data_IF_203431243963
#
_entry.id   IF_203431243963
#
_cell.length_a   1.000
_cell.length_b   1.000
_cell.length_c   1.000
_cell.angle_alpha   90.00
_cell.angle_beta   90.00
_cell.angle_gamma   90.00
#
_symmetry.space_group_name_H-M   'P 1'
#
loop_
_entity.id
_entity.type
_entity.pdbx_description
1 polymer ?
#
# COMPACT_ATOMS: atom_id res chain seq x y z
N UNK A 1 -11.66 -1.13 -7.18
CA UNK A 1 -10.47 -0.80 -6.94
C UNK A 1 -9.30 -1.76 -6.92
N UNK A 2 -8.03 -0.90 -6.64
CA UNK A 2 -6.75 -1.78 -6.55
C UNK A 2 -6.57 -2.66 -5.25
N UNK A 3 -7.67 -1.99 -4.12
CA UNK A 3 -7.19 -3.20 -2.92
C UNK A 3 -8.26 -4.24 -3.15
N UNK A 4 -9.16 -4.17 -3.99
CA UNK A 4 -9.98 -5.30 -3.77
C UNK A 4 -9.71 -6.39 -4.91
N UNK A 5 -8.56 -6.07 -5.75
CA UNK A 5 -8.30 -7.15 -6.60
C UNK A 5 -6.95 -7.86 -5.59
N UNK A 6 -6.36 -7.01 -5.05
CA UNK A 6 -5.47 -7.19 -3.98
C UNK A 6 -5.89 -8.60 -3.15
N UNK A 7 -7.20 -8.24 -2.32
CA UNK A 7 -7.39 -9.22 -1.44
C UNK A 7 -7.99 -10.32 -2.36
N UNK A 8 -8.64 -10.39 -2.92
CA UNK A 8 -9.46 -11.38 -3.98
C UNK A 8 -8.79 -11.86 -4.71
N UNK A 9 -7.86 -11.65 -5.37
CA UNK A 9 -6.95 -12.12 -6.99
C UNK A 9 -5.67 -12.75 -6.59
N UNK A 10 -4.89 -11.72 -5.53
CA UNK A 10 -3.51 -11.92 -5.15
C UNK A 10 -3.25 -12.25 -3.96
N UNK A 11 -3.96 -11.99 -3.10
CA UNK A 11 -3.78 -12.81 -1.29
C UNK A 11 -3.89 -14.13 -1.41
N UNK A 12 -4.91 -14.90 -1.95
CA UNK A 12 -5.18 -16.29 -2.32
C UNK A 12 -4.17 -16.97 -2.73
N UNK A 13 -3.51 -16.76 -3.71
CA UNK A 13 -2.48 -17.48 -4.37
C UNK A 13 -1.03 -17.27 -3.66
N UNK A 14 -0.78 -15.65 -2.82
CA UNK A 14 0.72 -15.68 -1.66
C UNK A 14 0.39 -15.65 -0.52
N UNK A 15 -0.67 -16.05 0.04
CA UNK A 15 -0.62 -15.89 1.32
C UNK A 15 -0.22 -14.50 2.08
N UNK A 16 0.26 -13.75 1.58
CA UNK A 16 1.38 -12.80 1.18
C UNK A 16 1.41 -11.72 0.93
N UNK A 17 1.45 -10.54 1.05
CA UNK A 17 2.34 -9.15 -0.02
C UNK A 17 2.61 -8.11 1.63
N UNK A 18 3.94 -7.64 0.53
CA UNK A 18 4.33 -6.77 1.73
C UNK A 18 4.59 -5.94 0.77
N UNK A 19 4.44 -4.38 1.49
CA UNK A 19 4.96 -3.14 0.94
C UNK A 19 4.13 -2.28 -0.66
N UNK A 20 3.26 -2.73 -0.69
CA UNK A 20 2.26 -2.73 -1.90
C UNK A 20 1.61 -1.07 -1.56
N UNK A 21 2.63 -0.34 -2.98
CA UNK A 21 1.59 1.05 -2.65
C UNK A 21 0.25 1.06 -3.53
N UNK A 22 -0.66 1.96 -2.88
CA UNK A 22 -2.05 2.13 -4.00
C UNK A 22 -2.11 3.26 -3.76
N UNK A 23 -2.22 4.01 -5.08
CA UNK A 23 -2.52 5.81 -5.20
C UNK A 23 -3.97 5.33 -5.32
N UNK A 24 -4.91 6.38 -4.21
CA UNK A 24 -6.74 6.27 -4.64
C UNK A 24 -6.92 8.04 -4.70
N UNK A 25 -7.62 8.57 -5.13
CA UNK A 25 -8.69 9.64 -5.20
C UNK A 25 -9.35 9.53 -4.45
N UNK A 26 -9.39 9.66 -2.69
CA UNK A 26 -10.64 9.91 -1.90
C UNK A 26 -11.73 10.73 -1.82
N UNK A 27 -12.83 10.41 -1.82
CA UNK A 27 -13.64 11.22 -2.69
C UNK A 27 -13.72 12.70 -0.97
N UNK A 28 -13.16 12.39 0.06
CA UNK A 28 -13.20 13.25 1.12
C UNK A 28 -11.97 13.90 1.26
N UNK A 29 -11.10 12.89 1.38
CA UNK A 29 -9.58 13.20 1.36
C UNK A 29 -8.77 13.47 0.24
N UNK A 30 -8.88 13.50 -1.05
CA UNK A 30 -8.72 13.65 -2.33
C UNK A 30 -7.07 12.20 -2.65
N UNK A 31 -6.43 13.10 -3.07
CA UNK A 31 -5.37 11.47 -3.77
C UNK A 31 -4.45 11.47 -2.42
N UNK A 32 -4.56 10.11 -2.06
CA UNK A 32 -3.23 9.64 -1.00
C UNK A 32 -2.53 8.40 -1.33
N UNK A 33 -1.50 8.26 -1.19
CA UNK A 33 -0.54 7.14 -1.81
C UNK A 33 -0.77 6.24 -0.48
N UNK A 34 -1.10 4.82 -0.19
CA UNK A 34 -1.77 3.78 0.66
C UNK A 34 -1.00 3.39 0.49
N UNK A 35 0.54 2.69 1.55
CA UNK A 35 0.87 1.06 1.97
C UNK A 35 0.44 0.28 2.98
N UNK A 36 0.05 -0.58 1.83
CA UNK A 36 -0.72 -2.00 1.97
C UNK A 36 0.28 -2.79 2.32
N UNK A 37 -0.27 -3.61 3.37
CA UNK A 37 0.56 -5.23 3.73
C UNK A 37 -0.29 -6.18 4.52
N UNK A 38 -0.70 -7.71 4.07
CA UNK A 38 -1.71 -8.71 4.15
C UNK A 38 -1.37 -9.76 4.63
N UNK A 39 -1.83 -10.40 5.37
CA UNK A 39 -1.38 -11.70 5.32
C UNK A 39 -2.87 -12.54 6.45
N UNK A 40 -3.01 -13.76 4.82
CA UNK A 40 -4.03 -15.05 5.22
C UNK A 40 -3.43 -15.48 6.28
N UNK A 41 -4.51 -16.19 7.13
CA UNK A 41 -4.18 -16.74 8.92
C UNK A 41 -5.90 -17.48 8.51
N UNK A 42 -5.11 -19.04 8.24
CA UNK A 42 -6.36 -20.26 8.06
C UNK A 42 -6.35 -20.90 9.61
N UNK A 43 -7.36 -20.87 9.67
CA UNK A 43 -7.96 -21.08 11.73
C UNK A 43 -7.87 -22.61 11.28
N UNK A 44 -7.20 -23.90 12.39
CA UNK A 44 -7.34 -25.09 11.93
C UNK A 44 -8.45 -25.80 12.48
N UNK A 45 -9.69 -25.20 13.10
CA UNK A 45 -10.91 -26.00 13.59
C UNK A 45 -12.60 -25.32 13.00
N UNK A 46 -11.89 -24.63 11.73
CA UNK A 46 -13.35 -24.43 11.08
C UNK A 46 -13.28 -22.70 9.51
N UNK A 47 -12.74 -23.51 8.24
CA UNK A 47 -12.99 -22.95 7.28
C UNK A 47 -13.09 -21.20 6.91
N UNK A 48 -12.73 -20.77 8.50
CA UNK A 48 -13.16 -19.20 8.17
C UNK A 48 -11.54 -19.07 8.18
N UNK A 49 -11.16 -17.85 6.45
CA UNK A 49 -10.16 -17.30 6.31
C UNK A 49 -10.27 -16.26 6.90
N UNK A 50 -9.49 -15.77 7.29
CA UNK A 50 -9.07 -14.27 8.34
C UNK A 50 -8.32 -13.63 7.33
N UNK A 51 -7.62 -12.26 7.12
CA UNK A 51 -7.15 -11.61 6.51
C UNK A 51 -6.75 -10.38 7.72
N UNK A 52 -5.51 -10.32 7.78
CA UNK A 52 -4.87 -9.44 8.97
C UNK A 52 -4.19 -8.50 7.41
N UNK A 53 -4.76 -7.14 7.72
CA UNK A 53 -4.64 -6.49 6.45
C UNK A 53 -4.04 -4.69 7.29
N UNK A 54 -2.97 -4.29 7.21
CA UNK A 54 -2.13 -2.95 7.66
C UNK A 54 -2.18 -1.74 6.71
N UNK A 55 -2.65 -0.74 6.93
CA UNK A 55 -2.72 0.39 6.04
C UNK A 55 -2.33 1.69 6.46
N UNK A 56 -1.50 2.21 6.15
CA UNK A 56 -0.73 3.28 6.38
C UNK A 56 -0.61 4.24 5.06
N UNK A 57 -0.96 5.75 5.60
CA UNK A 57 -1.22 6.91 4.58
C UNK A 57 0.30 7.07 4.11
N UNK A 58 1.05 7.02 3.73
CA UNK A 58 2.84 7.62 2.93
C UNK A 58 2.43 8.37 2.19
N UNK A 59 1.46 9.32 2.14
CA UNK A 59 1.69 10.74 1.05
C UNK A 59 2.71 11.78 1.41
N UNK A 60 2.64 11.96 3.12
CA UNK A 60 3.38 13.25 3.13
C UNK A 60 4.96 12.40 2.91
N UNK A 61 5.14 11.36 3.15
CA UNK A 61 6.13 10.66 3.09
C UNK A 61 7.29 11.03 1.48
N UNK A 62 5.98 10.32 0.36
CA UNK A 62 6.31 10.78 -0.75
C UNK A 62 6.62 11.81 -1.25
N UNK A 63 6.18 12.66 -0.63
CA UNK A 63 6.14 14.56 -0.97
C UNK A 63 7.82 14.48 -0.84
N UNK A 64 8.04 14.48 0.68
CA UNK A 64 9.12 14.81 0.97
C UNK A 64 10.56 14.04 0.48
N UNK A 65 10.41 12.83 -0.07
CA UNK A 65 11.28 12.11 -0.89
C UNK A 65 11.27 12.92 -2.35
N UNK A 66 10.34 13.28 -2.72
CA UNK A 66 10.19 13.75 -4.56
C UNK A 66 10.75 15.09 -4.17
N UNK A 67 10.78 16.29 -3.35
CA UNK A 67 10.83 17.08 -2.64
C UNK A 67 12.64 17.01 -2.37
N UNK A 68 13.06 16.38 -1.85
CA UNK A 68 14.71 16.05 -1.48
C UNK A 68 15.53 15.83 -2.97
N UNK A 69 14.62 14.65 -3.44
CA UNK A 69 15.31 14.48 -4.85
C UNK A 69 14.96 15.39 -6.05
N UNK A 70 14.15 16.16 -6.23
CA UNK A 70 14.24 16.96 -7.06
C UNK A 70 15.45 18.44 -6.56
N UNK A 71 15.29 18.96 -5.57
CA UNK A 71 16.93 19.53 -5.12
C UNK A 71 17.76 19.00 -5.18
N UNK A 72 18.08 17.92 -4.76
CA UNK A 72 19.41 17.06 -4.97
C UNK A 72 19.57 17.43 -6.43
N UNK A 73 18.81 17.10 -7.78
CA UNK A 73 18.76 17.18 -8.99
C UNK A 73 19.41 18.62 -9.34
N UNK A 74 18.89 19.76 -9.03
CA UNK A 74 18.55 21.59 -9.18
C UNK A 74 20.34 21.28 -8.67
N UNK A 75 20.83 20.85 -7.94
CA UNK A 75 22.20 20.87 -7.12
C UNK A 75 22.71 20.57 -7.77
N UNK A 76 23.02 19.41 -8.49
CA UNK A 76 23.62 19.03 -9.19
C UNK A 76 24.12 19.38 -11.02
N UNK A 77 23.28 19.83 -11.10
CA UNK A 77 23.44 20.84 -12.52
C UNK A 77 24.34 21.90 -12.57
N UNK A 78 24.60 22.48 -11.43
CA UNK A 78 25.80 23.61 -10.87
C UNK A 78 27.12 22.87 -10.27
#
# INVERSE_FOLDING_TARGET
>A
PKLRELLEDVLPQKTAFDNYEVEHDFATIGRRTMLLNARQIDRVLGKERIILLAIEDITKRKEVEAGLEKTRKELAVI
#
